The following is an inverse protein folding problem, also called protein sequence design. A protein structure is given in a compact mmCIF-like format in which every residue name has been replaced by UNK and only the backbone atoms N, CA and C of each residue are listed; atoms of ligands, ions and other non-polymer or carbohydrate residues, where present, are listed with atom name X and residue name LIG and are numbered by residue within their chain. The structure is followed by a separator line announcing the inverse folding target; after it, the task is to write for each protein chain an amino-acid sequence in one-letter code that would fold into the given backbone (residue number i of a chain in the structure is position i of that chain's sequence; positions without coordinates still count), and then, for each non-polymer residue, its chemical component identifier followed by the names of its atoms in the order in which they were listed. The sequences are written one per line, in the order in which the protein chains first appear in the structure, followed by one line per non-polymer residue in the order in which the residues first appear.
data_IF_540893361333
#
_entry.id   IF_540893361333
#
_cell.length_a   1.000
_cell.length_b   1.000
_cell.length_c   1.000
_cell.angle_alpha   90.00
_cell.angle_beta   90.00
_cell.angle_gamma   90.00
#
_symmetry.space_group_name_H-M   'P 1'
#
loop_
_entity.id
_entity.type
_entity.pdbx_description
1 polymer ?
#
# COMPACT_ATOMS: atom_id res chain seq x y z
N UNK A 1 26.34 12.03 22.96
CA UNK A 1 25.86 12.81 21.57
C UNK A 1 24.26 12.99 21.52
N UNK A 2 24.53 14.64 21.78
CA UNK A 2 22.75 15.07 21.59
C UNK A 2 22.54 14.53 20.14
N UNK A 3 21.36 13.64 20.00
CA UNK A 3 21.03 13.36 18.81
C UNK A 3 20.30 14.93 17.53
N UNK A 4 21.09 14.75 16.72
CA UNK A 4 20.55 15.71 16.16
C UNK A 4 19.06 15.85 15.51
N UNK A 5 18.29 16.24 15.42
CA UNK A 5 16.59 15.97 15.21
C UNK A 5 16.60 16.95 13.36
N UNK A 6 16.36 16.52 12.92
CA UNK A 6 15.74 16.76 11.47
C UNK A 6 14.81 17.78 11.56
N UNK A 7 15.23 18.90 11.25
CA UNK A 7 14.20 20.20 11.19
C UNK A 7 13.77 20.23 12.34
N UNK A 8 14.28 20.53 13.31
CA UNK A 8 14.11 20.43 15.09
C UNK A 8 13.11 21.83 15.21
N UNK A 9 13.17 23.14 14.93
CA UNK A 9 12.11 23.93 14.99
C UNK A 9 10.64 23.46 14.31
N UNK A 10 10.95 23.32 12.97
CA UNK A 10 9.80 23.11 12.90
C UNK A 10 8.73 21.84 13.29
N UNK A 11 10.11 21.08 13.48
CA UNK A 11 9.31 19.65 14.54
C UNK A 11 8.82 19.76 15.66
N UNK A 12 9.20 20.81 16.01
CA UNK A 12 8.69 21.23 17.63
C UNK A 12 7.58 21.77 17.45
N UNK A 13 7.13 23.37 16.57
CA UNK A 13 5.99 23.67 15.85
C UNK A 13 5.01 22.86 15.83
N UNK A 14 4.80 21.95 14.68
CA UNK A 14 4.38 20.93 14.31
C UNK A 14 3.63 20.00 15.37
N UNK A 15 4.19 19.19 16.48
CA UNK A 15 3.97 18.43 17.58
C UNK A 15 3.31 19.47 18.70
N UNK A 16 2.82 20.75 18.52
CA UNK A 16 3.18 21.56 19.42
C UNK A 16 1.42 21.39 19.13
N UNK A 17 1.27 21.57 17.72
CA UNK A 17 -0.14 21.51 17.07
C UNK A 17 -0.62 20.15 17.17
N UNK A 18 0.14 19.08 16.81
CA UNK A 18 -0.55 18.17 17.04
C UNK A 18 -1.45 17.69 18.69
N UNK A 19 -0.71 18.56 19.71
CA UNK A 19 -0.75 18.26 21.11
C UNK A 19 -2.09 18.92 21.66
N UNK A 20 -2.28 20.58 20.88
CA UNK A 20 -3.04 21.40 21.18
C UNK A 20 -4.80 20.60 20.35
N UNK A 21 -4.28 20.23 18.91
CA UNK A 21 -5.83 19.46 18.17
C UNK A 21 -6.13 18.61 19.44
N UNK A 22 -5.45 17.64 19.99
CA UNK A 22 -5.33 16.24 20.77
C UNK A 22 -6.16 16.68 22.17
N UNK A 23 -5.66 17.91 22.30
CA UNK A 23 -6.27 18.48 23.72
C UNK A 23 -7.50 19.05 23.62
N UNK A 24 -7.75 19.56 22.10
CA UNK A 24 -9.35 20.26 22.11
C UNK A 24 -10.07 19.19 21.76
N UNK A 25 -9.94 18.21 20.91
CA UNK A 25 -11.22 17.30 20.11
C UNK A 25 -10.81 15.99 21.38
N UNK A 26 -9.71 16.06 21.63
CA UNK A 26 -9.79 14.50 22.08
C UNK A 26 -10.15 12.99 21.83
N UNK A 27 -10.17 12.29 21.88
CA UNK A 27 -10.09 10.65 20.96
C UNK A 27 -11.59 10.23 20.42
N UNK A 28 -11.73 9.63 19.58
CA UNK A 28 -12.93 9.11 18.91
C UNK A 28 -13.77 9.68 17.90
N UNK A 29 -13.12 10.94 17.24
CA UNK A 29 -13.66 11.16 15.92
C UNK A 29 -13.03 10.12 15.06
N UNK A 30 -13.51 10.58 13.75
CA UNK A 30 -13.02 9.78 12.63
C UNK A 30 -11.67 10.27 11.96
N UNK A 31 -10.97 10.20 11.23
CA UNK A 31 -9.40 10.48 10.87
C UNK A 31 -9.27 11.82 10.54
N UNK A 32 -10.61 12.33 9.35
CA UNK A 32 -11.39 13.08 8.50
C UNK A 32 -11.00 14.66 9.33
N UNK A 33 -11.56 14.36 10.85
CA UNK A 33 -11.57 15.50 11.52
C UNK A 33 -10.12 15.92 11.96
N UNK A 34 -9.48 14.97 12.35
CA UNK A 34 -8.61 15.10 13.16
C UNK A 34 -7.14 16.25 11.79
N UNK A 35 -7.24 15.32 10.51
CA UNK A 35 -6.83 16.31 9.50
C UNK A 35 -6.79 17.60 9.22
N UNK A 36 -8.62 18.03 9.47
CA UNK A 36 -9.04 19.08 9.05
C UNK A 36 -8.40 20.20 9.69
N UNK A 37 -8.29 19.69 11.45
CA UNK A 37 -7.88 20.67 12.92
C UNK A 37 -6.14 20.47 12.69
N UNK A 38 -5.58 19.70 12.15
CA UNK A 38 -4.01 20.13 11.71
C UNK A 38 -4.07 20.63 10.89
N UNK A 39 -4.66 20.62 9.70
CA UNK A 39 -4.61 21.50 8.75
C UNK A 39 -5.13 23.31 9.09
N UNK A 40 -5.70 23.11 9.64
CA UNK A 40 -6.29 24.80 10.46
C UNK A 40 -5.04 25.55 11.28
N UNK A 41 -4.47 24.44 12.53
CA UNK A 41 -3.41 24.36 13.24
C UNK A 41 -2.01 25.17 12.60
N UNK A 42 -1.75 24.08 11.48
CA UNK A 42 -0.55 24.63 10.45
C UNK A 42 -0.38 26.06 9.99
N UNK A 43 -1.86 25.89 9.41
CA UNK A 43 -2.40 27.53 8.72
C UNK A 43 -2.10 28.68 9.86
N UNK A 44 -2.39 28.45 10.80
CA UNK A 44 -2.84 29.48 11.80
C UNK A 44 -1.37 29.91 12.35
N UNK A 45 -0.43 29.12 12.09
CA UNK A 45 1.15 29.19 12.90
C UNK A 45 1.68 29.75 11.50
N UNK A 46 1.40 29.79 10.25
CA UNK A 46 2.38 30.01 8.95
C UNK A 46 2.97 29.18 8.53
N UNK A 47 2.98 28.04 9.01
CA UNK A 47 3.26 26.83 8.66
C UNK A 47 2.93 26.67 7.06
N UNK A 48 3.73 26.40 5.55
CA UNK A 48 3.22 26.02 4.52
C UNK A 48 2.92 24.36 4.42
N UNK A 49 1.85 24.33 4.13
CA UNK A 49 1.11 22.50 4.18
C UNK A 49 0.03 22.76 2.35
N UNK A 50 0.89 21.24 1.97
CA UNK A 50 -0.65 21.15 1.30
C UNK A 50 -1.04 20.00 1.95
N UNK A 51 -2.63 19.92 2.04
CA UNK A 51 -3.21 18.62 2.82
C UNK A 51 -3.64 17.38 1.61
N UNK A 52 -3.41 16.10 1.84
CA UNK A 52 -3.86 15.31 0.57
C UNK A 52 -3.26 15.60 -0.65
N UNK A 53 -1.90 15.96 -0.86
CA UNK A 53 -0.64 16.03 -1.47
C UNK A 53 -0.75 14.66 -2.46
N UNK A 54 -1.14 14.90 -3.81
CA UNK A 54 -0.69 13.84 -4.74
C UNK A 54 0.59 13.83 -5.14
N UNK A 55 1.08 12.35 -4.89
CA UNK A 55 1.97 11.59 -5.70
C UNK A 55 1.86 11.02 -7.04
N UNK A 56 2.84 10.81 -7.91
CA UNK A 56 2.66 9.29 -8.64
C UNK A 56 3.27 8.76 -8.45
N UNK A 57 2.92 7.12 -8.35
CA UNK A 57 3.94 6.15 -8.02
C UNK A 57 4.27 5.53 -9.32
N UNK A 58 6.12 5.05 -9.30
CA UNK A 58 6.20 4.59 -10.49
C UNK A 58 6.99 3.67 -10.18
N UNK A 59 6.42 2.45 -11.06
CA UNK A 59 7.05 1.14 -10.67
C UNK A 59 7.63 0.88 -12.09
N UNK A 60 9.01 0.75 -11.84
CA UNK A 60 10.29 0.75 -13.35
C UNK A 60 9.84 2.29 -13.59
N UNK A 61 10.02 2.70 -14.62
CA UNK A 61 10.00 3.95 -15.54
C UNK A 61 8.01 3.76 -15.80
N UNK A 62 7.30 2.98 -15.28
CA UNK A 62 5.97 3.28 -15.71
C UNK A 62 5.12 3.41 -14.62
N UNK A 63 3.95 4.62 -14.77
CA UNK A 63 3.04 5.19 -13.65
C UNK A 63 2.33 3.56 -13.66
N UNK A 64 2.54 2.91 -12.02
CA UNK A 64 1.65 2.55 -11.25
C UNK A 64 0.26 2.98 -10.45
N UNK A 65 0.04 4.21 -10.68
CA UNK A 65 -1.05 5.12 -10.07
C UNK A 65 -0.76 6.07 -9.32
N UNK A 66 -1.55 6.92 -8.72
CA UNK A 66 -1.67 7.83 -7.36
C UNK A 66 -1.64 7.49 -5.72
N UNK A 67 -0.64 8.10 -4.82
CA UNK A 67 -1.36 7.91 -3.59
C UNK A 67 -0.92 9.42 -3.40
N UNK A 68 -1.74 9.53 -2.07
CA UNK A 68 -2.34 11.04 -0.94
C UNK A 68 -1.69 10.66 0.08
N UNK A 69 -1.01 11.51 0.62
CA UNK A 69 -0.26 12.16 2.03
C UNK A 69 -1.05 12.91 2.53
N UNK A 70 -0.96 12.70 4.25
CA UNK A 70 -2.23 13.96 4.78
C UNK A 70 -1.84 15.03 4.78
N UNK A 71 -0.93 15.34 4.94
CA UNK A 71 0.20 16.73 5.23
C UNK A 71 1.49 16.81 4.54
N UNK A 72 1.96 17.63 3.28
CA UNK A 72 3.24 18.11 3.14
C UNK A 72 3.51 19.10 3.36
N UNK A 73 4.61 19.20 4.26
CA UNK A 73 5.03 20.81 5.28
C UNK A 73 6.65 21.11 4.32
N UNK A 74 5.96 22.69 4.45
CA UNK A 74 7.84 23.31 3.80
C UNK A 74 8.36 22.69 2.98
N UNK A 75 7.06 22.26 1.65
CA UNK A 75 7.89 21.57 0.58
C UNK A 75 9.09 20.82 0.48
N UNK A 76 8.49 19.66 1.82
CA UNK A 76 9.00 18.26 1.94
C UNK A 76 9.93 17.94 2.88
N UNK A 77 10.26 18.88 3.84
CA UNK A 77 10.54 19.12 5.02
C UNK A 77 10.02 17.86 6.25
N UNK A 78 8.79 18.00 6.01
CA UNK A 78 8.14 17.02 6.79
C UNK A 78 6.68 16.41 6.61
N UNK A 79 6.67 14.95 6.39
CA UNK A 79 5.17 14.89 6.14
C UNK A 79 4.84 14.33 7.79
N UNK A 80 3.54 14.25 7.48
CA UNK A 80 2.14 13.57 8.48
C UNK A 80 1.73 12.67 7.61
N UNK A 81 1.79 11.23 8.93
CA UNK A 81 0.55 10.44 8.37
C UNK A 81 -0.10 10.05 9.98
N UNK A 82 -0.97 10.73 9.41
CA UNK A 82 -2.21 10.26 10.14
C UNK A 82 -3.02 9.02 10.84
N UNK A 83 -3.19 9.00 12.08
CA UNK A 83 -3.81 7.63 11.99
C UNK A 83 -5.01 7.54 13.36
N UNK A 84 -5.75 7.23 13.21
CA UNK A 84 -7.21 7.11 14.44
C UNK A 84 -6.81 5.58 14.93
N UNK A 85 -6.10 4.62 15.84
CA UNK A 85 -5.80 3.42 15.73
C UNK A 85 -5.43 3.09 17.46
N UNK A 86 -5.76 1.95 17.79
CA UNK A 86 -5.02 1.27 19.37
C UNK A 86 -4.26 1.81 19.27
N UNK A 87 -2.93 1.90 18.70
CA UNK A 87 -1.51 2.13 18.72
C UNK A 87 -1.24 2.01 17.37
N UNK A 88 0.42 2.94 17.45
CA UNK A 88 1.39 3.29 16.18
C UNK A 88 1.79 1.51 16.26
N UNK A 89 1.79 0.78 15.16
CA UNK A 89 1.71 -0.40 15.20
C UNK A 89 3.07 -0.47 14.16
N UNK A 90 4.11 -1.54 14.03
CA UNK A 90 5.00 -1.37 12.89
C UNK A 90 4.69 -1.81 11.63
N UNK A 91 3.51 -2.06 11.04
CA UNK A 91 2.82 -1.82 9.69
C UNK A 91 2.96 -0.14 9.53
N UNK A 92 2.48 0.52 10.27
CA UNK A 92 2.45 1.99 10.12
C UNK A 92 3.80 2.78 9.54
N UNK A 93 4.46 2.03 10.40
CA UNK A 93 5.71 2.37 10.11
C UNK A 93 6.31 2.42 8.55
N UNK A 94 6.38 1.07 8.28
CA UNK A 94 6.74 0.37 7.23
C UNK A 94 5.85 1.34 6.16
N UNK A 95 4.77 1.58 5.70
CA UNK A 95 3.81 2.03 5.31
C UNK A 95 4.38 3.53 5.13
N UNK A 96 4.64 4.29 6.23
CA UNK A 96 5.15 5.52 6.23
C UNK A 96 6.60 5.65 5.65
N UNK A 97 7.38 4.62 5.78
CA UNK A 97 9.18 4.30 5.00
C UNK A 97 9.10 4.21 3.49
N UNK A 98 7.86 3.49 3.24
CA UNK A 98 7.08 3.36 1.75
C UNK A 98 7.12 4.52 1.10
N UNK A 99 6.32 5.66 1.63
CA UNK A 99 6.07 7.28 1.28
C UNK A 99 7.40 7.73 1.26
N UNK A 100 8.17 7.91 2.48
CA UNK A 100 9.35 8.68 2.80
C UNK A 100 10.20 8.54 1.17
N UNK A 101 10.41 6.99 0.81
CA UNK A 101 11.14 6.59 -0.55
C UNK A 101 10.24 7.38 -1.76
N UNK A 102 9.01 7.41 -1.77
CA UNK A 102 8.24 7.77 -3.21
C UNK A 102 8.33 9.69 -3.13
N UNK A 103 8.78 9.72 -1.97
CA UNK A 103 8.07 11.25 -2.16
C UNK A 103 9.69 12.32 -1.73
N UNK A 104 10.87 11.58 -1.28
CA UNK A 104 11.99 12.18 -0.89
C UNK A 104 11.72 13.09 0.44
N UNK A 105 10.89 13.01 0.90
CA UNK A 105 10.39 13.90 2.05
C UNK A 105 11.99 13.70 3.47
N UNK A 106 12.36 14.96 3.67
CA UNK A 106 13.14 14.58 4.72
C UNK A 106 13.27 13.98 6.26
N UNK A 107 11.95 13.94 6.95
CA UNK A 107 11.19 13.16 8.04
C UNK A 107 9.84 13.09 7.72
N UNK A 108 9.16 11.92 8.13
CA UNK A 108 7.77 11.46 8.48
C UNK A 108 7.66 11.82 10.13
N UNK A 109 6.31 12.27 10.36
CA UNK A 109 5.88 12.22 11.90
C UNK A 109 4.82 11.65 11.48
N UNK A 110 4.48 10.08 12.09
CA UNK A 110 3.29 9.18 12.23
C UNK A 110 2.33 9.79 13.74
N UNK A 111 1.44 10.47 13.68
CA UNK A 111 0.20 10.94 14.78
C UNK A 111 -0.57 9.92 14.79
N UNK A 112 -1.06 9.38 16.43
CA UNK A 112 -1.93 8.37 16.49
C UNK A 112 -3.10 9.14 17.62
N UNK A 113 -4.37 9.91 17.33
CA UNK A 113 -4.93 10.25 17.98
C UNK A 113 -6.25 9.31 18.80
N UNK A 114 -6.21 7.96 18.21
CA UNK A 114 -7.05 7.06 18.66
C UNK A 114 -6.93 6.63 19.96
N UNK A 115 -5.88 7.10 20.91
CA UNK A 115 -5.26 6.49 22.58
C UNK A 115 -5.67 7.47 23.21
N UNK A 116 -5.70 7.44 24.50
CA UNK A 116 -5.79 8.19 25.79
C UNK A 116 -4.95 9.28 25.84
N UNK A 117 -4.13 9.08 25.08
CA UNK A 117 -2.98 10.66 24.78
C UNK A 117 -2.54 10.10 23.39
N UNK A 118 -2.05 11.64 22.87
CA UNK A 118 -1.25 11.51 21.63
C UNK A 118 -0.34 10.75 21.50
N UNK A 119 -0.19 10.18 20.35
CA UNK A 119 0.97 8.99 20.34
C UNK A 119 1.62 9.94 19.11
N UNK A 120 3.21 10.24 18.93
CA UNK A 120 3.70 10.06 18.06
C UNK A 120 5.13 9.45 17.66
N UNK A 121 5.89 9.30 16.47
CA UNK A 121 6.93 8.62 16.07
C UNK A 121 7.48 9.59 14.88
N UNK A 122 8.88 9.80 14.41
CA UNK A 122 9.55 10.57 13.93
C UNK A 122 10.09 9.31 13.23
N UNK A 123 10.11 9.33 12.13
CA UNK A 123 10.83 8.53 11.29
C UNK A 123 11.83 9.60 10.22
N UNK A 124 13.17 9.57 10.08
CA UNK A 124 13.95 10.50 9.31
C UNK A 124 14.23 9.37 8.36
N UNK A 125 14.73 10.21 6.93
CA UNK A 125 14.48 9.42 5.79
C UNK A 125 16.09 9.47 5.74
N UNK A 126 16.30 8.05 6.52
CA UNK A 126 18.52 7.53 6.37
C UNK A 126 18.43 6.46 5.30
N UNK A 127 16.90 6.25 4.12
CA UNK A 127 16.89 5.51 3.20
C UNK A 127 17.29 5.91 2.13
N UNK A 128 17.04 7.49 1.91
CA UNK A 128 17.54 8.12 0.99
C UNK A 128 18.34 7.13 -0.31
N UNK A 129 19.23 6.95 0.22
CA UNK A 129 20.62 6.38 -0.57
C UNK A 129 20.67 4.77 -0.47
N UNK A 130 20.35 4.21 0.20
CA UNK A 130 20.16 3.11 0.42
C UNK A 130 19.71 2.66 -0.87
N UNK A 131 20.68 1.70 -1.69
CA UNK A 131 20.25 0.62 -2.61
C UNK A 131 20.66 -0.95 -1.76
N UNK A 132 19.32 -1.47 -1.85
CA UNK A 132 19.35 -2.67 -1.52
C UNK A 132 18.66 -3.84 -2.49
N UNK A 133 19.65 -4.73 -3.11
CA UNK A 133 19.43 -5.69 -4.52
C UNK A 133 18.22 -6.31 -3.70
N UNK A 134 16.89 -6.87 -5.00
CA UNK A 134 16.52 -7.72 -4.62
C UNK A 134 16.68 -9.22 -4.80
N UNK A 135 16.57 -9.98 -4.04
CA UNK A 135 17.07 -11.85 -3.67
C UNK A 135 15.82 -12.40 -3.76
N UNK A 136 15.76 -13.43 -4.79
CA UNK A 136 14.69 -14.51 -4.52
C UNK A 136 15.03 -15.28 -4.73
N UNK A 137 14.22 -16.70 -4.02
CA UNK A 137 14.61 -18.01 -4.53
C UNK A 137 13.70 -18.97 -4.30
N UNK A 138 13.29 -20.05 -5.24
CA UNK A 138 12.67 -20.56 -6.03
C UNK A 138 12.00 -21.52 -4.78
N UNK A 139 11.05 -21.58 -4.35
CA UNK A 139 10.07 -22.42 -3.37
C UNK A 139 10.19 -23.43 -3.86
N UNK A 140 10.35 -25.13 -3.01
CA UNK A 140 10.03 -26.32 -3.59
C UNK A 140 8.83 -26.57 -3.38
N UNK A 141 7.83 -26.55 -4.71
CA UNK A 141 6.80 -27.01 -4.76
C UNK A 141 6.55 -28.45 -4.81
N UNK A 142 5.98 -29.20 -4.52
CA UNK A 142 5.32 -30.35 -4.80
C UNK A 142 5.18 -31.26 -5.61
N UNK A 143 5.17 -32.56 -6.22
CA UNK A 143 5.27 -33.12 -7.40
C UNK A 143 4.38 -32.97 -8.60
N UNK A 144 2.81 -32.48 -7.73
CA UNK A 144 1.72 -32.35 -8.45
C UNK A 144 1.46 -30.85 -8.69
N UNK A 145 2.21 -29.90 -8.64
CA UNK A 145 1.63 -28.61 -8.77
C UNK A 145 1.59 -28.31 -10.01
N UNK A 146 0.70 -27.46 -10.59
CA UNK A 146 0.06 -27.17 -12.07
C UNK A 146 1.16 -26.04 -12.12
N UNK A 147 2.03 -25.90 -13.38
CA UNK A 147 2.85 -24.76 -14.30
C UNK A 147 3.85 -23.93 -13.10
N UNK A 148 4.42 -25.26 -12.53
CA UNK A 148 5.73 -24.87 -11.33
C UNK A 148 6.71 -23.35 -11.77
N UNK A 149 7.40 -23.71 -13.20
CA UNK A 149 7.88 -22.57 -13.49
C UNK A 149 6.99 -21.43 -13.57
N UNK A 150 5.63 -21.23 -14.26
CA UNK A 150 5.11 -20.02 -14.40
C UNK A 150 5.16 -19.27 -12.99
N UNK A 151 4.22 -20.31 -12.20
CA UNK A 151 4.24 -19.93 -10.53
C UNK A 151 5.27 -19.48 -9.92
N UNK A 152 6.64 -19.65 -9.87
CA UNK A 152 7.86 -19.72 -9.40
C UNK A 152 8.10 -17.91 -10.04
N UNK A 153 7.96 -17.57 -11.24
CA UNK A 153 8.06 -16.62 -11.98
C UNK A 153 7.44 -15.44 -11.44
N UNK A 154 5.87 -15.87 -11.49
CA UNK A 154 4.75 -14.92 -10.75
C UNK A 154 5.31 -14.15 -9.46
N UNK A 155 5.28 -15.26 -8.37
CA UNK A 155 5.58 -15.35 -7.10
C UNK A 155 7.08 -14.78 -7.10
N UNK A 156 7.78 -14.86 -7.88
CA UNK A 156 9.16 -13.91 -8.13
C UNK A 156 8.35 -12.19 -8.25
N UNK A 157 7.71 -11.90 -9.31
CA UNK A 157 7.60 -10.70 -9.99
C UNK A 157 6.37 -10.29 -8.04
N UNK A 158 5.55 -10.69 -8.01
CA UNK A 158 4.89 -10.25 -7.02
C UNK A 158 5.41 -9.85 -5.62
N UNK A 159 6.98 -10.43 -5.21
CA UNK A 159 7.56 -10.31 -4.07
C UNK A 159 8.64 -8.93 -4.41
N UNK A 160 9.19 -8.81 -5.65
CA UNK A 160 9.66 -7.96 -6.21
C UNK A 160 9.06 -6.81 -6.37
N UNK A 161 7.47 -6.49 -6.83
CA UNK A 161 6.87 -5.54 -6.57
C UNK A 161 6.48 -4.89 -5.46
N UNK A 162 6.64 -5.95 -4.04
CA UNK A 162 6.69 -5.86 -2.69
C UNK A 162 7.87 -5.12 -2.49
N UNK A 163 8.95 -5.73 -2.06
CA UNK A 163 10.31 -5.29 -1.92
C UNK A 163 10.45 -4.14 -2.50
N UNK A 164 9.93 -3.53 -4.05
CA UNK A 164 10.13 -2.30 -4.45
C UNK A 164 9.56 -1.28 -3.83
N UNK A 165 8.02 -1.25 -3.84
CA UNK A 165 7.40 -0.15 -3.10
C UNK A 165 6.83 -0.36 -2.04
N UNK A 166 7.28 -1.70 -1.18
CA UNK A 166 7.17 -1.46 0.21
C UNK A 166 5.33 -1.99 0.61
N UNK A 167 4.59 -1.83 1.71
CA UNK A 167 3.49 -1.36 2.04
C UNK A 167 3.05 0.14 1.87
N UNK A 168 1.63 -0.07 1.99
CA UNK A 168 0.80 1.12 2.39
C UNK A 168 0.09 2.00 0.91
N UNK A 169 0.74 1.63 -0.09
CA UNK A 169 -0.52 1.77 -1.33
C UNK A 169 -1.86 1.04 -1.64
N UNK A 170 -2.48 1.68 -1.83
CA UNK A 170 -4.02 0.94 -2.33
C UNK A 170 -3.81 0.08 -3.43
N UNK A 171 -4.57 -0.84 -3.23
CA UNK A 171 -4.63 -2.35 -4.28
C UNK A 171 -4.36 -2.18 -5.89
N UNK A 172 -4.82 -1.18 -6.38
CA UNK A 172 -4.65 -0.48 -8.06
C UNK A 172 -3.22 -0.67 -7.94
N UNK A 173 -2.30 -0.08 -7.02
CA UNK A 173 -1.20 0.31 -7.79
C UNK A 173 -0.13 -0.88 -7.17
N UNK A 174 -0.32 -1.85 -6.76
CA UNK A 174 0.02 -3.02 -6.43
C UNK A 174 -0.44 -4.11 -7.85
N UNK A 175 -1.60 -4.10 -8.44
CA UNK A 175 -2.28 -4.48 -9.26
C UNK A 175 -1.65 -3.89 -10.92
N UNK A 176 -1.13 -2.84 -11.15
CA UNK A 176 -0.61 -2.20 -12.23
C UNK A 176 0.49 -2.51 -11.95
N UNK A 177 1.49 -2.33 -10.69
CA UNK A 177 2.94 -2.75 -10.43
C UNK A 177 3.14 -4.15 -10.79
N UNK A 178 1.99 -4.85 -10.41
CA UNK A 178 2.20 -6.33 -11.34
C UNK A 178 2.34 -6.47 -12.27
N UNK A 179 1.48 -5.91 -12.95
CA UNK A 179 1.11 -6.08 -15.20
C UNK A 179 2.46 -5.15 -15.31
N UNK A 180 3.04 -4.22 -14.67
CA UNK A 180 4.20 -3.81 -15.53
C UNK A 180 5.62 -4.95 -15.29
N UNK A 181 5.09 -5.42 -13.89
CA UNK A 181 6.56 -6.75 -14.22
C UNK A 181 6.28 -8.23 -14.79
N UNK A 182 4.77 -8.61 -14.66
CA UNK A 182 4.71 -9.25 -15.53
C UNK A 182 5.64 -9.28 -17.38
N UNK A 183 5.14 -7.90 -17.83
CA UNK A 183 5.17 -7.46 -19.02
C UNK A 183 6.90 -7.49 -18.83
N UNK A 184 7.63 -6.79 -17.91
CA UNK A 184 8.94 -6.90 -17.97
C UNK A 184 9.80 -7.96 -17.83
N UNK A 185 9.70 -9.41 -17.43
CA UNK A 185 9.70 -10.60 -17.42
C UNK A 185 9.19 -11.12 -19.23
N UNK A 186 8.56 -10.54 -19.57
CA UNK A 186 7.59 -11.27 -21.00
C UNK A 186 6.75 -12.47 -20.36
N UNK A 187 6.21 -11.95 -19.27
CA UNK A 187 4.90 -13.39 -19.07
C UNK A 187 3.50 -12.78 -19.74
N UNK A 188 3.04 -13.31 -20.61
CA UNK A 188 1.61 -12.88 -21.13
C UNK A 188 0.43 -12.78 -19.85
N UNK A 189 -0.14 -11.47 -19.91
CA UNK A 189 -1.39 -11.53 -18.76
C UNK A 189 -2.43 -10.81 -19.79
N UNK A 190 -3.59 -11.02 -19.38
CA UNK A 190 -5.05 -10.64 -19.22
C UNK A 190 -5.27 -9.50 -18.13
N UNK A 191 -5.70 -8.15 -18.43
CA UNK A 191 -6.37 -7.69 -17.65
C UNK A 191 -8.00 -7.96 -17.14
N UNK A 192 -8.83 -8.42 -16.43
CA UNK A 192 -9.98 -8.33 -16.96
C UNK A 192 -10.26 -8.05 -15.63
N UNK A 193 -10.85 -6.79 -15.90
CA UNK A 193 -11.91 -5.37 -14.74
C UNK A 193 -13.11 -6.23 -14.31
N UNK A 194 -14.54 -6.32 -15.67
CA UNK A 194 -15.50 -7.12 -15.39
C UNK A 194 -15.74 -8.19 -15.78
N UNK A 195 -16.68 -8.91 -15.40
CA UNK A 195 -17.25 -10.27 -16.14
C UNK A 195 -18.69 -10.87 -16.01
N UNK A 196 -19.14 -11.37 -17.16
CA UNK A 196 -20.38 -11.71 -17.56
C UNK A 196 -21.23 -12.01 -16.95
N UNK A 197 -22.18 -12.00 -15.86
CA UNK A 197 -22.76 -12.56 -14.92
C UNK A 197 -24.17 -13.71 -15.75
N UNK A 198 -24.46 -14.44 -15.55
CA UNK A 198 -25.39 -15.35 -16.51
C UNK A 198 -26.06 -16.24 -15.07
N UNK A 199 -27.70 -16.17 -15.59
CA UNK A 199 -28.32 -16.86 -14.70
C UNK A 199 -29.03 -17.64 -15.77
N UNK A 200 -28.87 -18.88 -16.02
CA UNK A 200 -29.73 -19.87 -17.02
C UNK A 200 -29.37 -19.36 -18.23
N UNK A 201 -28.26 -19.28 -18.67
CA UNK A 201 -27.84 -18.62 -19.80
C UNK A 201 -28.50 -16.81 -20.41
N UNK A 202 -28.90 -16.72 -19.77
CA UNK A 202 -29.65 -15.05 -19.37
C UNK A 202 -28.76 -13.89 -18.98
N UNK A 203 -28.13 -12.84 -19.76
CA UNK A 203 -27.24 -11.83 -19.18
C UNK A 203 -27.76 -11.42 -18.11
N UNK A 204 -27.18 -11.61 -16.94
CA UNK A 204 -27.78 -10.94 -15.95
C UNK A 204 -26.76 -9.19 -15.87
N UNK A 205 -25.61 -9.10 -16.94
CA UNK A 205 -24.48 -7.80 -16.84
C UNK A 205 -23.40 -8.06 -15.99
N UNK A 206 -22.93 -6.95 -16.13
CA UNK A 206 -21.07 -6.96 -15.98
C UNK A 206 -21.24 -6.52 -14.06
N UNK A 207 -20.15 -7.79 -13.62
CA UNK A 207 -19.61 -7.34 -12.45
C UNK A 207 -18.24 -7.46 -12.11
N UNK A 208 -18.07 -6.30 -11.53
CA UNK A 208 -16.44 -6.32 -11.02
C UNK A 208 -16.07 -7.26 -10.50
N UNK A 209 -14.91 -7.90 -11.35
CA UNK A 209 -13.91 -9.14 -11.48
C UNK A 209 -12.17 -8.75 -11.13
N UNK A 210 -11.49 -7.91 -11.05
CA UNK A 210 -10.23 -6.84 -10.97
C UNK A 210 -9.14 -8.09 -10.49
N UNK A 211 -9.28 -8.81 -11.38
CA UNK A 211 -8.26 -10.20 -11.78
C UNK A 211 -7.42 -10.12 -12.81
N UNK A 212 -6.19 -10.86 -12.51
CA UNK A 212 -5.40 -10.68 -13.82
C UNK A 212 -5.21 -12.37 -14.24
N UNK A 213 -5.53 -12.33 -15.58
CA UNK A 213 -5.25 -14.02 -16.07
C UNK A 213 -3.95 -14.03 -16.41
N UNK A 214 -2.82 -14.69 -16.26
CA UNK A 214 -1.60 -15.12 -16.56
C UNK A 214 -1.56 -16.24 -17.41
N UNK A 215 -0.86 -16.28 -18.56
CA UNK A 215 -0.68 -16.78 -19.97
C UNK A 215 -1.79 -17.83 -20.03
N UNK A 216 -3.42 -17.68 -19.67
CA UNK A 216 -4.09 -18.48 -19.65
C UNK A 216 -4.43 -19.38 -18.73
N UNK A 217 -3.83 -19.01 -17.91
CA UNK A 217 -3.18 -20.60 -16.91
C UNK A 217 -3.72 -20.39 -16.08
N UNK A 218 -3.71 -19.44 -15.23
CA UNK A 218 -3.48 -18.73 -13.45
C UNK A 218 -3.90 -17.40 -13.68
N UNK A 219 -5.01 -17.17 -12.70
CA UNK A 219 -5.58 -16.03 -12.10
C UNK A 219 -5.45 -15.58 -10.97
N UNK A 220 -4.66 -14.75 -10.96
CA UNK A 220 -4.11 -13.78 -9.65
C UNK A 220 -5.04 -12.83 -9.40
N UNK A 221 -5.38 -12.68 -8.00
CA UNK A 221 -5.93 -11.57 -7.48
C UNK A 221 -5.15 -10.81 -6.74
N UNK A 222 -5.22 -9.62 -6.53
CA UNK A 222 -4.09 -8.62 -5.90
C UNK A 222 -4.86 -7.85 -5.13
N UNK A 223 -4.84 -8.00 -3.77
CA UNK A 223 -5.26 -7.14 -2.66
C UNK A 223 -4.19 -6.10 -1.52
N UNK A 224 -4.91 -4.91 -1.06
CA UNK A 224 -4.12 -4.84 -0.04
C UNK A 224 -4.96 -4.33 1.74
N UNK A 225 -5.19 -5.70 1.73
CA UNK A 225 -6.25 -5.93 3.33
C UNK A 225 -5.38 -6.54 4.21
N UNK A 226 -5.93 -6.25 5.76
CA UNK A 226 -5.59 -6.64 6.72
C UNK A 226 -5.55 -7.50 7.32
N UNK A 227 -6.43 -8.77 6.95
CA UNK A 227 -6.26 -10.33 6.57
C UNK A 227 -7.59 -10.30 5.29
N UNK A 228 -6.83 -11.52 4.66
CA UNK A 228 -7.67 -12.40 3.75
C UNK A 228 -8.55 -13.29 4.24
N UNK A 229 -9.59 -13.28 3.83
CA UNK A 229 -11.20 -14.11 4.26
C UNK A 229 -11.46 -15.36 3.81
N UNK A 230 -12.38 -16.14 3.70
CA UNK A 230 -12.36 -17.37 3.06
C UNK A 230 -13.50 -16.25 1.88
N UNK A 231 -13.95 -15.65 1.73
CA UNK A 231 -14.86 -14.90 1.04
C UNK A 231 -14.45 -14.72 -0.15
N UNK A 232 -12.98 -13.80 -0.11
CA UNK A 232 -12.35 -13.39 -0.71
C UNK A 232 -12.13 -14.93 -1.62
N UNK A 233 -11.22 -16.13 -1.11
CA UNK A 233 -10.86 -17.42 -2.38
C UNK A 233 -12.24 -17.68 -2.78
N UNK A 234 -13.46 -17.73 -2.04
CA UNK A 234 -14.84 -18.34 -2.93
C UNK A 234 -14.72 -17.25 -3.91
N UNK A 235 -14.77 -16.24 -4.18
CA UNK A 235 -15.09 -15.10 -5.15
C UNK A 235 -13.68 -15.56 -6.48
N UNK A 236 -12.82 -15.80 -6.18
CA UNK A 236 -12.03 -15.93 -7.03
C UNK A 236 -12.09 -17.45 -7.57
N UNK A 237 -12.61 -18.55 -6.26
CA UNK A 237 -12.47 -19.93 -7.58
C UNK A 237 -14.01 -20.11 -8.21
N UNK A 238 -14.48 -19.00 -7.72
CA UNK A 238 -16.08 -18.53 -8.45
C UNK A 238 -15.43 -18.28 -10.32
N UNK A 239 -14.46 -17.25 -10.15
CA UNK A 239 -13.74 -16.69 -11.14
C UNK A 239 -12.75 -17.46 -12.27
N UNK A 240 -12.31 -18.34 -11.49
CA UNK A 240 -11.66 -19.54 -12.00
C UNK A 240 -12.49 -20.22 -13.22
N UNK A 241 -13.86 -20.66 -12.15
CA UNK A 241 -14.44 -21.63 -13.01
C UNK A 241 -15.18 -21.18 -14.39
N UNK A 242 -15.38 -20.20 -14.48
CA UNK A 242 -16.37 -19.07 -15.07
C UNK A 242 -14.78 -18.87 -16.40
N UNK A 243 -13.49 -18.87 -15.92
CA UNK A 243 -12.89 -18.34 -16.69
C UNK A 243 -11.74 -20.00 -17.68
N UNK A 244 -12.66 -21.15 -17.08
CA UNK A 244 -11.88 -22.53 -17.26
C UNK A 244 -10.31 -22.46 -16.83
N UNK A 245 -10.20 -21.26 -15.90
CA UNK A 245 -8.45 -21.46 -15.48
C UNK A 245 -8.32 -22.63 -14.20
N UNK A 246 -7.42 -23.40 -14.01
CA UNK A 246 -6.98 -24.49 -13.01
C UNK A 246 -6.33 -24.18 -11.87
N UNK A 247 -5.77 -22.38 -11.83
CA UNK A 247 -5.20 -21.74 -10.39
C UNK A 247 -5.29 -21.35 -9.88
N UNK A 248 -5.18 -20.56 -9.32
CA UNK A 248 -5.58 -19.13 -8.36
C UNK A 248 -4.34 -19.02 -7.61
N UNK A 249 -4.17 -17.57 -7.55
CA UNK A 249 -3.23 -16.83 -6.38
C UNK A 249 -3.97 -15.79 -5.72
N UNK A 250 -4.12 -15.74 -4.77
CA UNK A 250 -4.36 -14.18 -4.05
C UNK A 250 -2.81 -13.69 -3.48
N UNK A 251 -2.90 -12.66 -4.18
CA UNK A 251 -1.19 -11.81 -3.38
C UNK A 251 -2.32 -10.67 -2.66
N UNK A 252 -1.57 -10.26 -0.85
CA UNK A 252 -1.97 -9.08 -0.17
C UNK A 252 -0.94 -8.85 0.00
N UNK A 253 -0.75 -7.37 -0.50
CA UNK A 253 0.49 -6.40 -0.24
C UNK A 253 0.60 -5.38 1.30
N UNK A 254 -0.45 -6.30 2.01
CA UNK A 254 -0.75 -4.89 2.85
C UNK A 254 -0.11 -5.34 4.49
N UNK A 255 0.93 -6.50 4.32
CA UNK A 255 1.66 -6.67 5.34
C UNK A 255 3.11 -5.84 5.13
N UNK A 256 4.00 -6.33 6.22
CA UNK A 256 5.83 -5.90 6.04
C UNK A 256 5.93 -6.83 5.41
N UNK A 257 5.29 -7.92 5.00
CA UNK A 257 5.63 -9.26 4.18
C UNK A 257 4.76 -9.22 3.03
N UNK A 258 4.59 -9.86 2.18
CA UNK A 258 4.04 -10.02 0.61
C UNK A 258 3.21 -11.34 1.97
N UNK A 259 2.10 -11.75 1.65
CA UNK A 259 1.11 -12.78 1.41
C UNK A 259 0.59 -13.41 0.19
N UNK A 260 1.01 -14.61 0.08
CA UNK A 260 0.31 -15.69 -1.22
C UNK A 260 -0.45 -16.70 -0.72
N UNK A 261 -1.15 -16.49 -1.47
CA UNK A 261 -1.70 -18.29 -1.75
C UNK A 261 -2.44 -18.79 -2.54
N UNK A 262 -1.71 -19.99 -3.17
CA UNK A 262 -2.03 -20.81 -4.10
C UNK A 262 -3.18 -21.93 -4.05
N UNK A 263 -5.10 -21.72 -5.02
CA UNK A 263 -5.94 -22.61 -4.81
C UNK A 263 -6.09 -23.33 -6.04
#
# INVERSE_FOLDING_TARGET
MLSNIIHKELSYQVRGILIDVYNQLGPKLPEKFYQKAVTFGLRQRGIACESEKEFEVFYREMSAGSYYIDHWLEQGKILLELKVASDIMPIHQAQTISYLKLTDADLAIIVNFGTQSLQDKRLPNFIRDKKVDFQWQPKRRAGNTLYPELLDRLFEALHRVHFILGPGFIHRVYRQAAMIELQYQGIGYEDIHNMLLYYNSYCLGEHDAQVIRVENKILLGVFAVTSMDKVMGMVIKKQMKHLGVKVGVLANFYGEKLVVEEM
#
